data_IF_505147192736
#
_entry.id   IF_505147192736
#
_cell.length_a   1.000
_cell.length_b   1.000
_cell.length_c   1.000
_cell.angle_alpha   90.00
_cell.angle_beta   90.00
_cell.angle_gamma   90.00
#
_symmetry.space_group_name_H-M   'P 1'
#
loop_
_entity.id
_entity.type
_entity.pdbx_description
1 polymer ?
#
# COMPACT_ATOMS: atom_id res chain seq x y z
N UNK A 1 5.97 -1.39 16.33
CA UNK A 1 7.21 -2.55 15.79
C UNK A 1 7.21 -2.27 13.90
N UNK A 2 8.78 -1.75 13.48
CA UNK A 2 9.01 -1.95 11.85
C UNK A 2 9.69 -2.81 11.51
N UNK A 3 9.56 -3.70 10.55
CA UNK A 3 10.56 -4.41 10.00
C UNK A 3 11.05 -3.67 8.50
N UNK A 4 12.19 -3.98 8.37
CA UNK A 4 12.64 -3.44 6.63
C UNK A 4 13.27 -4.51 5.69
N UNK A 5 12.47 -4.52 4.44
CA UNK A 5 13.11 -5.59 3.87
C UNK A 5 13.86 -4.94 2.40
N UNK A 6 14.48 -5.24 2.14
CA UNK A 6 14.84 -4.73 0.78
C UNK A 6 15.31 -5.99 -0.34
N UNK A 7 14.47 -5.25 -1.46
CA UNK A 7 14.86 -6.00 -2.89
C UNK A 7 15.34 -5.45 -3.45
N UNK A 8 16.25 -6.02 -4.80
CA UNK A 8 17.02 -5.29 -5.51
C UNK A 8 16.27 -4.11 -6.07
N UNK A 9 16.51 -2.56 -5.95
CA UNK A 9 16.46 -1.75 -6.29
C UNK A 9 15.12 -1.10 -5.49
N UNK A 10 14.28 -2.23 -4.19
CA UNK A 10 12.67 -1.72 -3.99
C UNK A 10 13.08 -2.11 -2.36
N UNK A 11 12.12 -1.17 -1.91
CA UNK A 11 12.07 -1.09 -0.34
C UNK A 11 10.60 -1.32 0.33
N UNK A 12 10.54 -2.25 0.61
CA UNK A 12 8.83 -2.62 1.59
C UNK A 12 9.46 -2.22 3.17
N UNK A 13 8.37 -1.85 3.85
CA UNK A 13 8.22 -1.44 5.07
C UNK A 13 6.69 -1.85 5.68
N UNK A 14 7.04 -3.13 6.97
CA UNK A 14 5.81 -3.40 7.07
C UNK A 14 5.73 -2.82 8.72
N UNK A 15 4.42 -2.48 8.71
CA UNK A 15 4.02 -1.73 10.05
C UNK A 15 3.23 -2.02 10.73
N UNK A 16 3.34 -2.76 12.25
CA UNK A 16 2.31 -3.34 13.02
C UNK A 16 1.79 -2.53 14.31
N UNK A 17 1.21 -3.13 14.83
CA UNK A 17 0.49 -2.60 16.74
C UNK A 17 -0.04 -1.90 16.62
N UNK A 18 -0.52 -1.18 17.88
CA UNK A 18 -0.66 0.35 17.96
C UNK A 18 0.20 1.19 17.15
N UNK A 19 -0.88 2.42 17.37
CA UNK A 19 -0.77 3.74 16.27
C UNK A 19 0.51 3.24 15.14
N UNK A 20 -0.77 2.44 14.30
CA UNK A 20 0.02 1.86 12.75
C UNK A 20 -0.19 2.87 11.73
N UNK A 21 -1.29 3.62 12.02
CA UNK A 21 -1.91 5.07 11.34
C UNK A 21 -0.62 5.62 10.95
N UNK A 22 -0.37 6.25 12.22
CA UNK A 22 0.89 7.41 12.78
C UNK A 22 2.15 6.68 12.24
N UNK A 23 2.42 5.26 12.81
CA UNK A 23 3.95 5.02 12.08
C UNK A 23 3.88 5.06 10.34
N UNK A 24 2.65 4.29 9.36
CA UNK A 24 1.90 4.53 8.36
C UNK A 24 2.97 6.12 7.68
N UNK A 25 2.26 6.96 8.55
CA UNK A 25 2.58 8.30 7.85
C UNK A 25 3.72 8.87 8.16
N UNK A 26 4.80 8.33 9.09
CA UNK A 26 6.17 8.61 9.42
C UNK A 26 6.61 8.07 8.24
N UNK A 27 6.22 6.61 8.19
CA UNK A 27 7.33 6.01 7.10
C UNK A 27 7.41 6.43 5.68
N UNK A 28 6.23 7.15 5.40
CA UNK A 28 5.85 7.69 4.14
C UNK A 28 6.59 8.78 4.06
N UNK A 29 6.54 9.22 4.95
CA UNK A 29 7.41 10.93 4.76
C UNK A 29 9.09 10.47 5.06
N UNK A 30 9.15 9.78 5.70
CA UNK A 30 10.47 9.71 5.82
C UNK A 30 10.97 8.56 4.50
N UNK A 31 10.72 8.41 3.72
CA UNK A 31 10.67 7.65 2.47
C UNK A 31 10.82 9.01 1.31
N UNK A 32 10.36 10.05 1.97
CA UNK A 32 10.11 11.21 1.22
C UNK A 32 8.62 10.79 -0.23
N UNK A 33 7.98 10.55 -0.01
CA UNK A 33 6.40 10.27 -0.88
C UNK A 33 5.82 11.11 0.02
N UNK A 34 4.97 11.93 -0.78
CA UNK A 34 3.98 13.05 -0.22
C UNK A 34 2.55 12.70 -1.21
N UNK A 35 2.75 11.33 -1.82
CA UNK A 35 1.48 10.84 -2.79
C UNK A 35 1.19 9.25 -2.99
N UNK A 36 0.64 8.81 -2.28
CA UNK A 36 0.66 6.86 -1.82
C UNK A 36 -1.15 6.66 -2.23
N UNK A 37 -0.56 5.63 -3.27
CA UNK A 37 -1.92 4.80 -3.75
C UNK A 37 -2.29 3.56 -2.39
N UNK A 38 -3.49 3.68 -1.94
CA UNK A 38 -3.60 2.63 -1.05
C UNK A 38 -4.18 1.65 -1.76
N UNK A 39 -3.92 0.16 -1.17
CA UNK A 39 -4.25 -1.49 -1.80
C UNK A 39 -5.06 -1.93 -0.87
N UNK A 40 -6.21 -2.55 -1.21
CA UNK A 40 -6.33 -3.12 -0.61
C UNK A 40 -7.27 -4.32 -1.41
N UNK A 41 -8.29 -5.78 -0.52
CA UNK A 41 -9.68 -6.34 -1.30
C UNK A 41 -10.87 -5.59 -1.49
N UNK A 42 -11.32 -5.64 -2.01
CA UNK A 42 -12.89 -5.70 -2.11
C UNK A 42 -13.31 -5.73 -0.75
N UNK A 43 -13.45 -6.87 -0.06
CA UNK A 43 -13.84 -7.06 1.77
C UNK A 43 -13.17 -5.99 2.31
N UNK A 44 -11.78 -5.40 2.23
CA UNK A 44 -11.15 -4.46 2.94
C UNK A 44 -11.82 -2.55 2.46
N UNK A 45 -12.87 -2.60 1.53
CA UNK A 45 -12.67 -1.67 0.62
C UNK A 45 -13.01 -0.37 2.01
N UNK A 46 -13.48 -0.68 2.48
CA UNK A 46 -14.10 0.45 3.94
C UNK A 46 -13.10 0.55 4.34
N UNK A 47 -12.48 -0.18 5.13
CA UNK A 47 -11.34 0.11 6.00
C UNK A 47 -10.02 0.86 5.19
N UNK A 48 -9.92 0.59 3.73
CA UNK A 48 -9.14 1.38 2.97
C UNK A 48 -9.12 3.10 2.72
N UNK A 49 -10.48 2.97 2.39
CA UNK A 49 -11.15 3.97 2.37
C UNK A 49 -11.13 5.17 3.85
N UNK A 50 -11.16 4.76 5.01
CA UNK A 50 -10.86 5.24 6.04
C UNK A 50 -9.36 5.30 6.40
N UNK A 51 -8.59 4.69 5.83
CA UNK A 51 -7.21 4.80 6.09
C UNK A 51 -6.97 6.12 4.98
N UNK A 52 -7.33 5.65 3.72
CA UNK A 52 -7.04 6.68 2.71
C UNK A 52 -7.51 8.36 3.49
N UNK A 53 -8.50 8.34 3.90
CA UNK A 53 -8.65 9.60 4.44
C UNK A 53 -7.84 10.12 5.62
N UNK A 54 -7.67 9.27 6.55
CA UNK A 54 -6.62 9.81 7.93
C UNK A 54 -5.39 9.97 6.90
N UNK A 55 -4.95 9.73 5.66
CA UNK A 55 -3.92 9.89 5.45
C UNK A 55 -3.77 11.42 4.86
N UNK A 56 -5.31 11.98 4.72
CA UNK A 56 -5.02 13.29 4.09
C UNK A 56 -4.81 13.45 2.83
N UNK A 57 -3.89 14.09 2.87
CA UNK A 57 -3.05 14.76 1.66
C UNK A 57 -2.15 13.99 1.27
N UNK A 58 -1.76 12.69 2.01
CA UNK A 58 -0.82 11.35 1.51
C UNK A 58 -0.96 10.67 0.64
N UNK A 59 -2.48 10.79 0.40
CA UNK A 59 -3.14 9.52 -0.27
C UNK A 59 -3.61 10.38 -1.50
N UNK A 60 -3.43 9.71 -2.31
CA UNK A 60 -3.74 9.95 -4.01
C UNK A 60 -5.08 8.81 -4.14
N UNK A 61 -5.29 8.20 -3.17
CA UNK A 61 -6.40 7.21 -3.72
C UNK A 61 -6.16 5.71 -2.93
N UNK A 62 -7.77 4.65 -3.50
CA UNK A 62 -7.75 3.82 -3.31
C UNK A 62 -8.30 2.97 -4.39
N UNK A 63 -7.24 1.98 -4.42
CA UNK A 63 -7.54 0.52 -5.73
C UNK A 63 -7.76 -0.45 -4.58
N UNK A 64 -9.17 -0.79 -4.56
CA UNK A 64 -9.50 -2.19 -3.59
C UNK A 64 -10.15 -3.44 -5.07
N UNK A 65 -9.05 -3.20 -5.57
CA UNK A 65 -9.55 -4.50 -6.72
C UNK A 65 -8.28 -5.47 -6.24
N UNK A 66 -7.61 -5.97 -4.93
CA UNK A 66 -6.61 -6.73 -5.13
C UNK A 66 -7.02 -7.74 -4.70
N UNK A 67 -6.77 -9.03 -5.58
CA UNK A 67 -6.70 -10.79 -5.82
C UNK A 67 -6.22 -11.55 -5.57
N UNK A 68 -6.91 -12.66 -5.14
CA UNK A 68 -5.90 -14.12 -4.94
C UNK A 68 -5.06 -14.05 -6.49
N UNK A 69 -3.76 -14.65 -6.18
CA UNK A 69 -2.66 -15.13 -7.51
C UNK A 69 -2.31 -13.67 -8.10
N UNK A 70 -2.83 -12.30 -7.46
CA UNK A 70 -2.60 -11.07 -8.58
C UNK A 70 -2.78 -11.00 -9.84
N UNK A 71 -3.68 -11.56 -10.29
CA UNK A 71 -4.34 -11.52 -12.15
C UNK A 71 -3.46 -10.28 -13.06
N UNK A 72 -3.31 -10.69 -13.70
CA UNK A 72 -2.35 -9.85 -14.76
C UNK A 72 -3.17 -8.27 -15.39
N UNK A 73 -5.05 -8.88 -15.02
CA UNK A 73 -5.97 -7.59 -15.37
C UNK A 73 -5.80 -6.55 -14.24
N UNK A 74 -6.34 -6.91 -13.11
CA UNK A 74 -5.77 -6.34 -11.94
C UNK A 74 -4.42 -5.75 -11.62
N UNK A 75 -3.83 -6.21 -11.83
CA UNK A 75 -1.90 -5.55 -11.88
C UNK A 75 -2.21 -4.40 -12.94
N UNK A 76 -2.58 -4.18 -14.29
CA UNK A 76 -2.88 -3.95 -15.11
C UNK A 76 -3.43 -2.05 -14.60
N UNK A 77 -5.01 -2.67 -14.12
CA UNK A 77 -5.96 -1.83 -13.16
C UNK A 77 -4.98 -0.85 -12.64
N UNK A 78 -4.59 -1.49 -11.50
CA UNK A 78 -3.76 -0.97 -9.91
C UNK A 78 -2.46 -0.27 -10.78
N UNK A 79 -2.24 -0.64 -11.32
CA UNK A 79 -0.59 0.37 -12.28
C UNK A 79 -1.43 1.88 -12.88
N UNK A 80 -2.68 1.56 -13.67
CA UNK A 80 -3.19 2.79 -14.19
C UNK A 80 -3.50 3.61 -12.99
N UNK A 81 -4.41 2.88 -12.01
CA UNK A 81 -4.75 3.91 -10.96
C UNK A 81 -3.22 4.37 -10.41
N UNK A 82 -2.52 3.66 -10.38
CA UNK A 82 -1.40 4.38 -9.43
C UNK A 82 -0.42 5.44 -10.23
N UNK A 83 -0.64 5.08 -11.72
CA UNK A 83 -0.01 6.56 -12.48
C UNK A 83 -0.69 7.35 -12.66
N UNK A 84 -2.06 7.29 -12.75
CA UNK A 84 -3.10 7.97 -12.73
C UNK A 84 -3.29 9.26 -11.87
N UNK A 85 -3.31 8.50 -10.81
CA UNK A 85 -3.07 9.23 -9.47
C UNK A 85 -2.08 9.81 -8.81
N UNK A 86 -0.60 9.94 -10.03
CA UNK A 86 0.57 10.71 -9.62
C UNK A 86 1.46 10.11 -8.61
N UNK A 87 1.04 8.89 -7.96
CA UNK A 87 1.23 8.18 -6.77
C UNK A 87 2.83 7.40 -6.90
N UNK A 88 3.47 7.58 -6.17
CA UNK A 88 5.31 7.35 -5.83
C UNK A 88 5.37 5.87 -5.17
N UNK A 89 4.68 5.86 -4.16
CA UNK A 89 4.28 4.69 -3.32
C UNK A 89 3.29 4.21 -3.03
N UNK A 90 2.74 2.77 -2.90
CA UNK A 90 1.80 2.47 -2.22
C UNK A 90 2.44 1.52 -1.08
N UNK A 91 1.03 1.65 -0.21
CA UNK A 91 0.40 1.56 1.15
C UNK A 91 -0.28 0.12 1.30
N UNK A 92 -0.14 -0.88 1.14
CA UNK A 92 -1.02 -2.34 1.12
C UNK A 92 -1.47 -2.54 2.58
N UNK A 93 -2.73 -2.58 2.57
CA UNK A 93 -3.72 -2.94 3.41
C UNK A 93 -4.05 -4.13 3.28
N UNK A 94 -3.93 -5.23 4.31
CA UNK A 94 -4.32 -6.06 4.59
C UNK A 94 -3.23 -7.86 4.01
N UNK A 95 -3.90 -8.67 3.62
CA UNK A 95 -2.55 -9.94 3.68
C UNK A 95 -1.87 -10.13 2.46
N UNK A 96 -2.02 -11.90 1.80
CA UNK A 96 -0.74 -11.96 1.08
C UNK A 96 -1.51 -11.24 -0.41
N UNK A 97 -2.51 -11.04 -0.56
CA UNK A 97 -3.40 -10.61 -2.15
C UNK A 97 -2.98 -9.50 -1.96
N UNK A 98 -3.26 -8.22 -1.42
CA UNK A 98 -2.57 -7.08 -0.83
C UNK A 98 -1.29 -6.51 -1.47
N UNK A 99 -0.44 -7.92 -0.49
CA UNK A 99 1.25 -7.53 -0.76
C UNK A 99 1.69 -7.65 -1.95
N UNK A 100 0.95 -8.93 -2.51
CA UNK A 100 1.77 -9.01 -3.86
C UNK A 100 1.23 -8.37 -4.60
N UNK A 101 0.56 -7.78 -4.71
CA UNK A 101 -0.39 -6.44 -5.81
C UNK A 101 0.78 -5.30 -5.70
N UNK A 102 0.60 -4.67 -3.81
CA UNK A 102 1.81 -3.57 -4.28
C UNK A 102 3.09 -4.15 -4.83
N UNK A 103 3.99 -5.67 -4.36
CA UNK A 103 4.93 -6.27 -4.90
C UNK A 103 4.88 -6.02 -6.46
N UNK A 104 3.82 -6.14 -7.10
CA UNK A 104 3.80 -6.64 -8.73
C UNK A 104 4.00 -4.97 -9.63
N UNK A 105 3.24 -3.96 -8.44
CA UNK A 105 2.94 -2.59 -8.95
C UNK A 105 4.95 -2.00 -8.81
N UNK A 106 5.67 -2.39 -7.43
CA UNK A 106 7.02 -2.13 -7.17
C UNK A 106 8.03 -2.51 -7.85
N UNK A 107 7.65 -3.97 -8.59
CA UNK A 107 8.43 -4.49 -9.58
C UNK A 107 8.78 -3.81 -10.47
N UNK A 108 7.27 -3.18 -11.19
CA UNK A 108 6.90 -2.56 -12.37
C UNK A 108 7.12 -0.81 -12.68
N UNK A 109 7.57 -0.77 -11.63
CA UNK A 109 8.07 1.07 -11.26
C UNK A 109 8.87 1.46 -10.53
N UNK A 110 9.74 0.46 -9.60
CA UNK A 110 10.64 1.05 -8.94
C UNK A 110 10.29 1.63 -7.45
N UNK A 111 8.78 1.80 -7.50
CA UNK A 111 7.98 1.89 -6.03
C UNK A 111 8.27 1.27 -4.72
N UNK A 112 8.74 2.25 -3.70
CA UNK A 112 8.63 1.83 -2.72
C UNK A 112 6.92 1.02 -1.74
N UNK A 113 6.66 0.55 -0.97
CA UNK A 113 5.43 -0.32 -0.30
C UNK A 113 5.69 -0.45 1.46
N UNK A 114 4.12 0.32 1.68
CA UNK A 114 4.63 0.30 3.50
C UNK A 114 3.43 -1.00 3.42
N UNK A 115 3.54 -1.55 4.27
CA UNK A 115 2.35 -3.32 4.49
C UNK A 115 2.26 -2.99 5.68
N UNK A 116 0.97 -2.61 5.85
CA UNK A 116 -0.13 -2.91 6.91
C UNK A 116 -1.14 -3.97 7.18
N UNK A 117 -0.80 -4.73 7.66
CA UNK A 117 -1.61 -6.06 8.18
C UNK A 117 -2.29 -6.10 9.00
N UNK A 118 -3.58 -6.57 8.26
CA UNK A 118 -5.11 -6.14 8.98
C UNK A 118 -5.06 -7.40 10.01
N UNK A 119 -4.54 -8.54 9.96
CA UNK A 119 -4.35 -8.98 11.07
C UNK A 119 -3.83 -8.17 12.41
N UNK A 120 -3.34 -7.45 12.22
CA UNK A 120 -3.02 -6.39 13.64
C UNK A 120 -4.11 -5.14 13.48
N UNK A 121 -4.18 -4.63 12.34
CA UNK A 121 -4.34 -3.44 12.22
C UNK A 121 -6.22 -3.56 12.61
N UNK A 122 -6.59 -4.17 12.18
CA UNK A 122 -8.38 -4.55 12.35
C UNK A 122 -8.63 -5.81 13.80
N UNK A 123 -8.19 -5.77 14.19
CA UNK A 123 -8.22 -6.44 15.87
C UNK A 123 -8.10 -5.14 16.93
#
# INVERSE_FOLDING_TARGET
MLDRFTFPGLTTRVVFGRGTLAQAEAEITRLGHSRVLVLSTPHQAAQAQALSHQLGRLSAGVFAGAAMHTPTDVTEAALAAFQGAGATAVVALGGGSTTGLGKAIATRTGADQVVIPTTYAGS
#
